data_IF_148708224557
#
_entry.id   IF_148708224557
#
_cell.length_a   1.000
_cell.length_b   1.000
_cell.length_c   1.000
_cell.angle_alpha   90.00
_cell.angle_beta   90.00
_cell.angle_gamma   90.00
#
_symmetry.space_group_name_H-M   'P 1'
#
loop_
_entity.id
_entity.type
_entity.pdbx_description
1 polymer ?
#
# COMPACT_ATOMS: atom_id res chain seq x y z
N UNK A 1 18.80 3.81 28.16
CA UNK A 1 18.97 5.25 27.71
C UNK A 1 19.83 5.14 26.37
N UNK A 2 19.29 5.45 25.74
CA UNK A 2 19.81 5.30 23.73
C UNK A 2 18.93 6.97 23.36
N UNK A 3 19.72 7.71 23.32
CA UNK A 3 19.50 9.05 23.00
C UNK A 3 19.13 8.83 20.78
N UNK A 4 18.18 8.43 20.67
CA UNK A 4 17.27 8.83 19.48
C UNK A 4 17.86 10.06 18.79
N UNK A 5 18.72 10.63 17.52
CA UNK A 5 19.29 11.21 17.09
C UNK A 5 17.79 12.24 16.63
N UNK A 6 18.42 13.33 17.02
CA UNK A 6 16.78 14.21 16.08
C UNK A 6 16.43 14.49 15.04
N UNK A 7 17.10 13.20 13.98
CA UNK A 7 17.03 13.51 12.64
C UNK A 7 16.33 12.41 11.61
N UNK A 8 15.55 11.47 12.56
CA UNK A 8 15.35 10.20 12.11
C UNK A 8 13.69 9.86 12.03
N UNK A 9 12.98 10.98 11.92
CA UNK A 9 11.74 10.64 12.55
C UNK A 9 10.87 10.31 11.10
N UNK A 10 10.04 8.98 11.34
CA UNK A 10 9.43 8.36 10.35
C UNK A 10 8.66 9.27 8.84
N UNK A 11 8.62 9.04 8.15
CA UNK A 11 7.67 10.04 7.38
C UNK A 11 6.70 9.20 6.59
N UNK A 12 5.29 9.28 7.21
CA UNK A 12 3.92 9.09 6.83
C UNK A 12 3.57 9.64 5.39
N UNK A 13 2.91 9.46 4.23
CA UNK A 13 1.60 9.91 3.30
C UNK A 13 1.02 9.01 2.94
N UNK A 14 -0.07 9.63 2.12
CA UNK A 14 -1.34 8.72 1.61
C UNK A 14 -1.27 9.20 0.43
N UNK A 15 -1.74 7.68 -0.54
CA UNK A 15 -2.20 8.08 -1.87
C UNK A 15 -3.69 7.84 -1.87
N UNK A 16 -4.19 8.74 -2.51
CA UNK A 16 -5.91 8.22 -2.30
C UNK A 16 -5.92 8.30 -3.55
N UNK A 17 -6.92 7.50 -4.34
CA UNK A 17 -7.40 7.24 -6.03
C UNK A 17 -9.14 7.23 -6.11
N UNK A 18 -9.56 7.34 -7.10
CA UNK A 18 -11.35 7.25 -7.13
C UNK A 18 -11.61 6.35 -6.99
N UNK A 19 -10.70 5.07 -7.52
CA UNK A 19 -11.66 4.21 -8.23
C UNK A 19 -11.17 2.27 -7.42
N UNK A 20 -12.14 1.96 -6.99
CA UNK A 20 -12.41 0.61 -6.22
C UNK A 20 -12.69 -0.19 -7.74
N UNK A 21 -11.85 -1.27 -7.57
CA UNK A 21 -11.56 -1.91 -9.27
C UNK A 21 -12.71 -2.62 -9.32
N UNK A 22 -13.22 -1.98 -11.00
CA UNK A 22 -14.09 -2.18 -11.80
C UNK A 22 -14.12 -0.78 -13.17
N UNK A 23 -14.96 -1.47 -13.79
CA UNK A 23 -15.20 -0.70 -14.90
C UNK A 23 -15.60 0.81 -14.58
N UNK A 24 -14.73 2.07 -15.05
CA UNK A 24 -14.72 3.34 -14.56
C UNK A 24 -15.94 3.68 -14.37
N UNK A 25 -17.18 4.19 -13.51
CA UNK A 25 -18.21 5.51 -13.68
C UNK A 25 -17.65 6.39 -14.32
N UNK A 26 -19.02 6.60 -15.24
CA UNK A 26 -18.50 8.26 -15.86
C UNK A 26 -18.45 9.24 -14.80
N UNK A 27 -16.92 9.68 -14.90
CA UNK A 27 -16.01 10.71 -14.15
C UNK A 27 -17.00 11.56 -13.25
N UNK A 28 -17.97 11.44 -12.36
CA UNK A 28 -18.46 12.38 -11.33
C UNK A 28 -17.47 12.56 -10.71
N UNK A 29 -16.65 13.68 -10.70
CA UNK A 29 -15.52 13.87 -9.80
C UNK A 29 -16.42 14.13 -8.30
N UNK A 30 -15.75 13.25 -7.28
CA UNK A 30 -15.81 13.44 -5.60
C UNK A 30 -16.22 14.86 -5.38
N UNK A 31 -17.21 15.37 -4.59
CA UNK A 31 -17.31 16.82 -4.05
C UNK A 31 -16.20 17.24 -3.94
N UNK A 32 -15.68 18.43 -3.61
CA UNK A 32 -14.43 19.05 -3.01
C UNK A 32 -14.20 19.07 -1.64
N UNK A 33 -14.90 18.53 -0.90
CA UNK A 33 -15.45 18.40 0.76
C UNK A 33 -15.09 16.80 1.00
N UNK A 34 -15.32 16.06 -0.23
CA UNK A 34 -14.88 14.57 0.31
C UNK A 34 -13.34 14.60 0.53
N UNK A 35 -12.77 15.13 -0.69
CA UNK A 35 -11.23 15.88 -0.78
C UNK A 35 -10.57 16.65 0.86
N UNK A 36 -11.53 17.53 0.83
CA UNK A 36 -11.17 18.41 2.46
C UNK A 36 -11.20 17.47 3.70
N UNK A 37 -11.96 16.89 3.93
CA UNK A 37 -12.75 15.46 4.90
C UNK A 37 -10.75 14.68 4.85
N UNK A 38 -10.51 14.49 4.01
CA UNK A 38 -9.33 13.39 3.79
C UNK A 38 -8.18 14.11 4.21
N UNK A 39 -7.81 15.20 3.65
CA UNK A 39 -6.64 16.09 4.00
C UNK A 39 -7.14 15.86 5.44
N UNK A 40 -8.08 16.67 6.24
CA UNK A 40 -8.18 16.69 7.71
C UNK A 40 -7.68 15.59 8.43
N UNK A 41 -8.35 14.32 8.04
CA UNK A 41 -7.82 13.22 8.19
C UNK A 41 -6.48 12.75 8.32
N UNK A 42 -5.74 12.88 7.05
CA UNK A 42 -4.13 13.20 6.94
C UNK A 42 -3.57 13.88 7.82
N UNK A 43 -3.96 15.03 8.03
CA UNK A 43 -3.58 16.07 9.09
C UNK A 43 -3.83 15.43 10.46
N UNK A 44 -4.82 15.27 11.20
CA UNK A 44 -5.27 14.06 12.08
C UNK A 44 -4.28 12.78 12.21
N UNK A 45 -3.79 12.26 11.38
CA UNK A 45 -2.65 11.53 11.06
C UNK A 45 -1.07 11.76 11.52
N UNK A 46 -1.03 13.60 11.04
CA UNK A 46 -0.08 13.90 11.00
C UNK A 46 0.95 13.21 10.00
N UNK A 47 0.11 13.17 8.47
CA UNK A 47 1.22 12.98 7.04
C UNK A 47 1.65 13.87 6.49
N UNK A 48 2.90 13.65 6.26
CA UNK A 48 3.64 14.43 5.73
C UNK A 48 3.17 15.23 4.40
N UNK A 49 2.61 14.11 3.38
CA UNK A 49 2.45 14.27 2.43
C UNK A 49 0.88 13.62 1.77
N UNK A 50 0.01 14.06 0.93
CA UNK A 50 -1.14 13.38 0.59
C UNK A 50 -1.33 13.45 -0.87
N UNK A 51 -1.28 12.72 -1.54
CA UNK A 51 -1.22 12.45 -3.42
C UNK A 51 -2.40 11.84 -3.38
N UNK A 52 -3.27 12.90 -4.16
CA UNK A 52 -4.33 13.11 -5.22
C UNK A 52 -4.26 12.06 -6.73
N UNK A 53 -4.81 11.28 -7.01
CA UNK A 53 -4.40 10.46 -8.30
C UNK A 53 -5.76 10.25 -9.02
N UNK A 54 -6.10 10.36 -9.94
CA UNK A 54 -7.35 9.83 -11.00
C UNK A 54 -7.21 9.77 -12.01
N UNK A 55 -5.90 8.81 -11.86
CA UNK A 55 -5.21 8.06 -13.58
C UNK A 55 -5.77 6.55 -13.07
N UNK A 56 -6.77 6.41 -12.43
CA UNK A 56 -7.64 4.89 -11.40
C UNK A 56 -6.33 3.70 -12.01
N UNK A 57 -5.54 4.19 -11.36
CA UNK A 57 -3.98 2.89 -11.54
C UNK A 57 -3.99 3.12 -9.83
N UNK A 58 -3.57 1.50 -9.43
CA UNK A 58 -3.82 1.10 -7.86
C UNK A 58 -2.33 2.31 -8.00
N UNK A 59 -2.89 2.83 -6.60
CA UNK A 59 -2.33 4.22 -5.94
C UNK A 59 -0.31 3.34 -5.72
N UNK A 60 0.16 4.35 -5.54
CA UNK A 60 1.98 3.98 -5.92
C UNK A 60 1.95 3.79 -4.42
N UNK A 61 2.16 2.67 -3.52
CA UNK A 61 2.54 2.60 -2.07
C UNK A 61 2.25 1.51 -1.36
N UNK A 62 2.52 1.43 0.04
CA UNK A 62 2.53 -0.23 0.43
C UNK A 62 1.14 -0.05 1.69
N UNK A 63 -0.01 -1.30 0.88
CA UNK A 63 -1.14 -1.64 1.40
C UNK A 63 -0.89 -2.06 3.13
N UNK A 64 -2.46 -1.62 3.24
CA UNK A 64 -2.74 -1.88 4.64
C UNK A 64 -3.84 -3.01 5.00
N UNK A 65 -3.76 -4.14 5.62
CA UNK A 65 -5.01 -5.07 6.13
C UNK A 65 -4.99 -5.19 7.59
N UNK A 66 -5.84 -4.21 8.30
CA UNK A 66 -5.69 -4.73 9.88
C UNK A 66 -7.02 -5.89 10.15
N UNK A 67 -6.45 -6.22 11.32
CA UNK A 67 -7.51 -6.69 12.09
C UNK A 67 -7.35 -7.12 13.39
N UNK A 68 -8.29 -7.77 14.28
CA UNK A 68 -8.21 -7.65 16.03
C UNK A 68 -7.15 -8.71 16.18
N UNK A 69 -7.01 -9.78 15.62
CA UNK A 69 -5.86 -10.63 15.31
C UNK A 69 -5.46 -11.01 13.98
N UNK A 70 -3.94 -11.46 13.62
CA UNK A 70 -3.28 -11.68 12.58
C UNK A 70 -4.13 -13.18 11.59
N UNK A 71 -4.85 -13.66 12.42
CA UNK A 71 -5.81 -14.55 11.19
C UNK A 71 -6.94 -13.45 10.90
N UNK A 72 -7.80 -13.21 11.67
CA UNK A 72 -8.71 -11.91 11.19
C UNK A 72 -8.31 -10.92 9.98
N UNK A 73 -7.27 -10.60 10.07
CA UNK A 73 -5.98 -9.28 9.17
C UNK A 73 -5.90 -10.41 7.98
N UNK A 74 -5.52 -11.72 7.98
CA UNK A 74 -4.85 -12.38 6.87
C UNK A 74 -6.59 -12.89 5.80
N UNK A 75 -7.56 -13.25 6.68
CA UNK A 75 -8.95 -13.57 6.52
C UNK A 75 -9.42 -12.04 5.12
N UNK A 76 -9.31 -11.19 6.29
CA UNK A 76 -9.71 -9.89 5.74
C UNK A 76 -9.31 -9.09 4.13
N UNK A 77 -8.08 -9.64 4.33
CA UNK A 77 -7.15 -9.40 3.50
C UNK A 77 -7.12 -10.14 2.15
N UNK A 78 -7.47 -11.43 1.90
CA UNK A 78 -7.92 -12.28 1.09
C UNK A 78 -9.35 -12.06 0.21
N UNK A 79 -10.53 -11.41 1.28
CA UNK A 79 -11.81 -11.65 1.06
C UNK A 79 -11.54 -10.01 0.05
N UNK A 80 -11.09 -8.87 0.76
CA UNK A 80 -10.51 -7.60 0.32
C UNK A 80 -9.95 -8.09 -1.03
N UNK A 81 -9.44 -8.51 -1.33
CA UNK A 81 -8.03 -8.96 -2.83
C UNK A 81 -8.80 -9.78 -3.64
N UNK A 82 -9.85 -10.61 -3.01
CA UNK A 82 -10.71 -11.32 -4.26
C UNK A 82 -11.90 -10.68 -4.94
N UNK A 83 -12.28 -9.51 -3.74
CA UNK A 83 -13.70 -8.82 -4.53
C UNK A 83 -12.49 -7.68 -5.31
N UNK A 84 -11.41 -7.28 -5.25
CA UNK A 84 -10.92 -6.60 -5.98
C UNK A 84 -10.52 -7.30 -7.57
N UNK A 85 -10.23 -8.57 -7.04
CA UNK A 85 -9.55 -8.94 -8.30
C UNK A 85 -10.89 -9.70 -9.07
N UNK A 86 -11.24 -9.48 -10.18
CA UNK A 86 -12.61 -10.34 -11.21
C UNK A 86 -11.70 -11.78 -11.41
N UNK A 87 -12.21 -12.50 -12.03
CA UNK A 87 -11.83 -13.71 -12.66
C UNK A 87 -11.59 -13.07 -14.19
N UNK A 88 -12.03 -12.49 -14.84
CA UNK A 88 -11.51 -12.09 -15.58
C UNK A 88 -10.08 -11.02 -15.57
N UNK A 89 -10.22 -10.41 -14.66
CA UNK A 89 -9.00 -9.06 -14.46
C UNK A 89 -7.74 -10.07 -14.16
N UNK A 90 -8.09 -11.33 -13.20
CA UNK A 90 -7.09 -12.35 -13.20
C UNK A 90 -6.25 -13.30 -14.12
N UNK A 91 -6.99 -13.82 -14.89
CA UNK A 91 -6.75 -14.63 -15.99
C UNK A 91 -6.22 -13.96 -17.12
N UNK A 92 -6.70 -12.43 -17.82
CA UNK A 92 -5.93 -11.30 -18.19
C UNK A 92 -4.07 -11.38 -17.84
N UNK A 93 -4.28 -10.66 -16.45
CA UNK A 93 -3.25 -10.58 -16.00
C UNK A 93 -2.38 -11.81 -15.93
N UNK A 94 -2.64 -13.03 -15.30
CA UNK A 94 -1.13 -14.53 -15.57
C UNK A 94 -1.37 -14.48 -17.35
N UNK A 95 -2.37 -14.28 -17.99
CA UNK A 95 -2.25 -14.61 -19.65
C UNK A 95 -1.37 -13.32 -19.93
N UNK A 96 -0.43 -12.43 -19.30
CA UNK A 96 -0.03 -11.38 -19.86
C UNK A 96 1.31 -11.83 -19.47
N UNK A 97 1.57 -12.46 -17.88
CA UNK A 97 2.89 -12.44 -17.79
C UNK A 97 3.17 -13.88 -18.78
N UNK A 98 2.28 -14.60 -18.90
CA UNK A 98 2.66 -16.35 -19.47
C UNK A 98 3.24 -15.60 -21.03
N UNK A 99 2.45 -14.42 -21.52
CA UNK A 99 2.38 -15.04 -23.13
C UNK A 99 1.53 -15.61 -23.71
N UNK A 100 0.38 -16.04 -23.03
CA UNK A 100 -0.67 -17.20 -23.25
C UNK A 100 -2.08 -16.30 -22.67
N UNK A 101 -2.89 -17.46 -23.80
CA UNK A 101 -4.47 -17.10 -23.69
C UNK A 101 -5.56 -17.70 -22.54
N UNK A 102 -5.96 -17.35 -21.39
CA UNK A 102 -6.21 -17.99 -20.53
C UNK A 102 -7.80 -17.93 -19.91
N UNK A 103 -7.86 -17.26 -20.92
CA UNK A 103 -9.73 -16.85 -21.02
C UNK A 103 -10.76 -17.78 -20.66
N UNK A 104 -10.45 -19.15 -21.39
CA UNK A 104 -11.24 -20.43 -20.95
C UNK A 104 -10.60 -21.53 -19.71
N UNK A 105 -9.85 -20.73 -19.10
CA UNK A 105 -10.10 -21.29 -17.61
C UNK A 105 -10.53 -20.71 -16.47
N UNK A 106 -10.75 -21.98 -15.17
CA UNK A 106 -11.29 -21.67 -13.85
C UNK A 106 -10.27 -20.80 -13.22
N UNK A 107 -10.61 -19.45 -12.91
CA UNK A 107 -9.43 -18.53 -12.40
C UNK A 107 -9.19 -19.37 -10.80
N UNK A 108 -10.27 -20.06 -10.49
CA UNK A 108 -9.34 -21.02 -9.14
C UNK A 108 -8.62 -21.99 -9.53
N UNK A 109 -8.49 -22.69 -10.29
CA UNK A 109 -7.80 -23.42 -10.84
C UNK A 109 -6.04 -22.94 -10.33
N UNK A 110 -5.30 -24.05 -10.20
CA UNK A 110 -3.62 -23.96 -10.35
C UNK A 110 -3.62 -23.58 -11.80
N UNK A 111 -2.68 -22.26 -11.92
CA UNK A 111 -2.00 -22.01 -13.03
C UNK A 111 -1.10 -22.99 -13.46
N UNK A 112 -1.13 -22.96 -15.09
CA UNK A 112 -0.38 -24.03 -16.20
C UNK A 112 1.11 -23.14 -15.99
N UNK A 113 1.90 -24.21 -16.48
CA UNK A 113 3.08 -24.07 -16.95
C UNK A 113 3.42 -22.76 -17.82
N UNK A 114 4.39 -21.75 -17.09
CA UNK A 114 4.91 -20.77 -18.64
C UNK A 114 5.62 -21.45 -19.69
N UNK A 115 4.61 -20.58 -20.77
CA UNK A 115 6.28 -21.09 -21.73
C UNK A 115 7.32 -19.90 -21.57
N UNK A 116 8.73 -20.82 -21.71
CA UNK A 116 9.40 -20.10 -21.56
C UNK A 116 10.86 -20.32 -20.83
N UNK A 117 11.96 -19.99 -21.34
CA UNK A 117 13.31 -21.15 -20.60
C UNK A 117 13.22 -20.72 -19.44
N UNK A 118 13.87 -22.00 -19.00
CA UNK A 118 13.88 -21.98 -17.33
C UNK A 118 14.31 -20.73 -16.66
N UNK A 119 14.27 -20.38 -15.45
CA UNK A 119 15.10 -18.89 -14.77
C UNK A 119 13.93 -17.64 -15.66
N UNK A 120 13.18 -17.73 -15.84
CA UNK A 120 12.29 -16.57 -16.53
C UNK A 120 11.59 -16.39 -15.08
N UNK A 121 11.42 -14.65 -15.29
CA UNK A 121 10.51 -14.10 -14.00
C UNK A 121 8.97 -15.18 -14.35
N UNK A 122 8.70 -15.22 -14.79
CA UNK A 122 7.60 -16.24 -15.46
C UNK A 122 7.79 -17.53 -14.53
N UNK A 123 8.66 -18.38 -14.64
CA UNK A 123 9.11 -19.46 -14.04
C UNK A 123 9.47 -19.43 -12.54
N UNK A 124 9.92 -18.15 -12.17
CA UNK A 124 10.09 -18.22 -10.82
C UNK A 124 8.70 -17.98 -10.06
N UNK A 125 7.95 -17.07 -10.50
CA UNK A 125 6.09 -17.09 -9.98
C UNK A 125 5.86 -18.25 -10.03
N UNK A 126 5.65 -18.66 -11.25
CA UNK A 126 4.86 -20.10 -11.41
C UNK A 126 5.73 -20.86 -10.18
N UNK A 127 6.41 -21.14 -10.18
CA UNK A 127 7.65 -22.29 -8.73
C UNK A 127 7.08 -21.70 -7.30
N UNK A 128 6.79 -20.48 -7.36
CA UNK A 128 6.18 -20.12 -6.38
C UNK A 128 4.78 -20.40 -6.07
N UNK A 129 4.06 -20.45 -6.75
CA UNK A 129 2.61 -20.71 -6.94
C UNK A 129 2.33 -22.34 -6.90
N UNK A 130 3.07 -22.99 -7.37
CA UNK A 130 3.30 -24.08 -7.09
C UNK A 130 3.68 -24.67 -5.89
N UNK A 131 4.82 -24.04 -5.02
CA UNK A 131 5.00 -24.41 -3.59
C UNK A 131 3.97 -24.07 -2.61
N UNK A 132 3.39 -22.81 -2.65
CA UNK A 132 2.12 -22.23 -2.04
C UNK A 132 0.78 -22.76 -2.10
N UNK A 133 0.73 -23.69 -3.05
CA UNK A 133 -0.35 -24.05 -3.50
C UNK A 133 -1.99 -23.14 -3.96
N UNK A 134 -1.13 -22.42 -4.94
CA UNK A 134 -1.78 -20.64 -5.47
C UNK A 134 -2.83 -21.40 -6.91
N UNK A 135 -4.02 -20.68 -6.36
CA UNK A 135 -4.66 -20.62 -8.12
C UNK A 135 -4.34 -19.61 -8.66
N UNK A 136 -4.73 -19.46 -10.14
CA UNK A 136 -4.21 -18.72 -11.09
C UNK A 136 -4.75 -17.12 -10.27
N UNK A 137 -5.96 -16.96 -9.39
CA UNK A 137 -6.61 -15.61 -8.65
C UNK A 137 -5.86 -15.35 -7.82
N UNK A 138 -5.45 -16.23 -7.30
CA UNK A 138 -4.28 -15.77 -6.03
C UNK A 138 -2.88 -15.39 -6.65
N UNK A 139 -2.73 -15.62 -7.67
CA UNK A 139 -1.28 -15.68 -8.09
C UNK A 139 -1.72 -14.53 -8.61
N UNK A 140 -2.61 -13.69 -9.37
CA UNK A 140 -3.02 -12.69 -10.26
C UNK A 140 -2.95 -11.80 -8.93
N UNK A 141 -3.71 -11.67 -7.50
CA UNK A 141 -4.27 -11.21 -6.80
C UNK A 141 -2.40 -10.49 -6.13
N UNK A 142 -1.20 -11.29 -5.84
CA UNK A 142 0.08 -11.23 -5.35
C UNK A 142 0.38 -10.53 -6.39
N UNK A 143 0.27 -10.32 -7.87
CA UNK A 143 0.86 -9.78 -8.50
C UNK A 143 0.34 -8.40 -8.64
N UNK A 144 -0.60 -8.00 -8.70
CA UNK A 144 -1.39 -6.83 -9.15
C UNK A 144 -1.42 -5.95 -7.66
N UNK A 145 -2.09 -6.88 -6.53
CA UNK A 145 -1.94 -6.11 -5.11
C UNK A 145 -1.14 -5.98 -4.05
N UNK A 146 -0.23 -4.65 -3.78
CA UNK A 146 0.47 -4.48 -2.73
C UNK A 146 -0.34 -4.40 -1.18
N UNK A 147 -0.39 -5.68 -0.65
CA UNK A 147 -0.84 -6.03 1.05
C UNK A 147 0.85 -6.00 1.93
N UNK A 148 1.49 -4.74 1.51
CA UNK A 148 2.61 -4.79 2.42
C UNK A 148 2.27 -5.02 3.88
N UNK A 149 1.34 -4.41 4.56
CA UNK A 149 1.11 -4.47 5.92
C UNK A 149 -0.44 -4.88 5.97
N UNK A 150 -0.24 -6.45 6.68
CA UNK A 150 -1.24 -7.49 7.01
C UNK A 150 -1.28 -7.60 8.42
N UNK A 151 -1.83 -7.81 9.21
CA UNK A 151 -1.57 -7.82 10.68
C UNK A 151 -2.70 -7.30 11.54
N UNK A 152 -2.22 -7.32 13.08
CA UNK A 152 -3.12 -6.41 14.04
C UNK A 152 -2.26 -5.06 14.08
N UNK A 153 -2.60 -4.09 14.47
CA UNK A 153 -2.25 -2.84 14.55
C UNK A 153 -1.00 -2.46 15.27
N UNK A 154 -0.84 -3.59 16.70
CA UNK A 154 0.66 -3.31 16.74
C UNK A 154 1.71 -4.72 16.31
N UNK A 155 1.21 -5.15 15.74
CA UNK A 155 2.50 -5.90 14.76
C UNK A 155 2.85 -5.03 13.61
N UNK A 156 2.08 -4.67 12.95
CA UNK A 156 2.05 -3.12 11.80
C UNK A 156 2.65 -2.46 12.18
N UNK A 157 2.24 -1.69 13.38
CA UNK A 157 3.23 -0.72 13.74
C UNK A 157 4.92 -1.83 14.48
N UNK A 158 4.97 -2.20 15.15
CA UNK A 158 6.25 -3.10 15.38
C UNK A 158 7.03 -3.30 13.92
N UNK A 159 6.67 -3.46 12.71
CA UNK A 159 7.03 -4.02 11.61
C UNK A 159 7.43 -2.31 11.08
N UNK A 160 6.65 -1.71 11.41
CA UNK A 160 7.51 -0.37 10.46
C UNK A 160 8.00 0.43 11.35
N UNK A 161 8.23 0.27 12.48
CA UNK A 161 9.42 0.32 13.61
C UNK A 161 10.71 0.00 13.21
N UNK A 162 10.61 -1.43 13.13
CA UNK A 162 12.00 -2.16 12.79
C UNK A 162 12.13 -1.60 11.80
N UNK A 163 11.73 -1.47 10.47
CA UNK A 163 12.12 -0.85 9.12
C UNK A 163 12.71 0.79 8.99
N UNK A 164 12.24 1.40 10.21
CA UNK A 164 13.11 2.81 10.30
C UNK A 164 14.13 2.85 11.23
N UNK A 165 14.05 1.39 12.01
CA UNK A 165 15.42 1.37 13.25
C UNK A 165 16.18 0.54 12.16
N UNK A 166 16.46 0.17 10.87
CA UNK A 166 17.37 -0.47 10.16
C UNK A 166 17.64 0.51 9.12
N UNK A 167 17.13 1.42 9.29
CA UNK A 167 17.07 2.37 7.60
C UNK A 167 16.66 2.10 6.53
N UNK A 168 15.67 0.67 6.90
CA UNK A 168 14.96 0.36 5.17
C UNK A 168 14.22 0.78 5.30
N UNK A 169 13.64 1.74 5.54
CA UNK A 169 12.68 3.00 4.98
C UNK A 169 12.67 3.98 6.02
N UNK A 170 12.82 5.25 5.59
CA UNK A 170 13.04 6.50 6.22
C UNK A 170 11.15 6.96 6.41
N UNK A 171 10.44 6.44 5.26
CA UNK A 171 9.01 6.84 5.43
C UNK A 171 8.27 5.88 4.31
N UNK A 172 6.90 5.77 4.34
CA UNK A 172 5.82 4.90 3.86
C UNK A 172 4.65 6.23 3.16
N UNK A 173 4.29 5.82 1.70
CA UNK A 173 3.51 6.32 1.16
C UNK A 173 2.26 5.37 1.36
N UNK A 174 1.12 5.22 2.11
CA UNK A 174 0.11 4.28 2.73
C UNK A 174 -0.82 4.03 1.64
N UNK A 175 -1.06 3.28 0.91
CA UNK A 175 -2.41 2.93 0.11
C UNK A 175 -3.67 2.18 1.35
N UNK A 176 -4.85 3.21 1.13
CA UNK A 176 -5.76 2.06 1.90
C UNK A 176 -6.33 1.11 0.81
N UNK A 177 -6.74 0.22 1.08
CA UNK A 177 -7.59 -0.87 0.42
C UNK A 177 -9.36 -0.56 0.03
N UNK A 178 -9.50 0.56 0.82
CA UNK A 178 -10.93 1.23 0.36
C UNK A 178 -11.22 2.96 -0.35
N UNK A 179 -9.83 2.85 -1.13
CA UNK A 179 -9.95 4.17 -1.57
C UNK A 179 -11.21 4.57 -1.73
N UNK A 180 -11.61 6.30 -1.79
CA UNK A 180 -10.86 6.73 -0.75
C UNK A 180 -11.11 6.87 0.98
N UNK A 181 -11.73 5.82 1.24
CA UNK A 181 -11.89 5.96 2.55
C UNK A 181 -11.13 4.66 3.40
N UNK A 182 -11.30 4.42 4.33
CA UNK A 182 -10.85 3.22 5.19
C UNK A 182 -8.95 3.91 5.88
N UNK A 183 -8.46 5.09 5.84
CA UNK A 183 -7.14 4.60 5.77
C UNK A 183 -7.59 5.73 7.54
N UNK A 184 -8.63 5.94 8.29
CA UNK A 184 -9.07 6.42 9.15
C UNK A 184 -8.80 4.96 10.43
N UNK A 185 -8.96 3.96 9.58
CA UNK A 185 -8.67 2.91 10.28
C UNK A 185 -7.22 2.45 10.81
N UNK A 186 -6.56 3.18 10.00
CA UNK A 186 -4.59 3.32 10.51
C UNK A 186 -4.73 4.36 11.25
N UNK A 187 -4.86 5.58 11.08
CA UNK A 187 -4.85 6.99 11.87
C UNK A 187 -5.36 6.21 13.18
N UNK A 188 -6.73 5.79 13.83
CA UNK A 188 -6.81 5.92 14.59
C UNK A 188 -6.24 3.94 15.52
N UNK A 189 -5.72 3.25 14.94
CA UNK A 189 -5.13 2.23 15.49
C UNK A 189 -3.84 1.70 15.01
N UNK A 190 -3.28 2.61 14.42
CA UNK A 190 -1.64 1.96 13.94
C UNK A 190 -0.74 3.56 15.08
N UNK A 191 -1.53 4.63 14.19
CA UNK A 191 -0.37 5.73 14.98
C UNK A 191 -0.47 5.85 16.17
N UNK A 192 -1.49 5.63 16.96
CA UNK A 192 -0.92 5.21 18.57
C UNK A 192 0.02 5.14 18.80
N UNK A 193 0.18 3.67 18.36
CA UNK A 193 1.50 2.26 18.65
C UNK A 193 2.74 2.96 18.17
N UNK A 194 2.71 3.66 17.07
CA UNK A 194 3.92 4.18 16.60
C UNK A 194 4.80 5.50 17.16
N UNK A 195 3.34 6.63 17.51
CA UNK A 195 3.72 7.58 19.02
C UNK A 195 4.11 6.60 20.03
N UNK A 196 3.41 5.58 20.67
CA UNK A 196 4.04 4.98 22.09
C UNK A 196 5.69 4.47 21.77
N UNK A 197 5.84 4.20 20.60
CA UNK A 197 7.03 3.50 20.32
C UNK A 197 8.33 5.04 19.82
N UNK A 198 7.85 6.62 20.04
CA UNK A 198 8.92 7.62 19.51
C UNK A 198 8.95 7.60 18.67
N UNK A 199 8.43 6.47 17.09
CA UNK A 199 9.06 6.83 16.19
C UNK A 199 8.25 7.42 14.71
N UNK A 200 7.38 8.06 15.16
CA UNK A 200 6.05 8.77 14.70
C UNK A 200 6.00 10.35 15.74
N UNK A 201 5.97 11.36 14.99
CA UNK A 201 5.77 12.47 15.85
C UNK A 201 4.11 12.53 16.30
N UNK A 202 4.39 13.70 18.00
CA UNK A 202 3.07 13.24 18.32
C UNK A 202 2.12 14.61 17.94
N UNK A 203 3.20 15.78 17.47
CA UNK A 203 2.56 16.91 16.43
C UNK A 203 2.97 17.41 16.10
N UNK A 204 2.57 18.29 14.36
CA UNK A 204 3.11 19.26 13.96
C UNK A 204 3.92 20.62 14.28
N UNK A 205 4.96 21.54 14.31
CA UNK A 205 5.28 22.43 14.24
C UNK A 205 4.75 23.75 13.78
N UNK A 206 4.64 24.44 14.70
CA UNK A 206 3.50 25.50 14.10
C UNK A 206 4.32 26.14 13.41
N UNK A 207 3.93 26.48 11.84
CA UNK A 207 4.52 27.34 11.02
C UNK A 207 5.75 26.44 9.83
N UNK A 208 5.58 25.46 10.28
CA UNK A 208 7.10 24.35 9.74
C UNK A 208 6.35 24.22 7.90
N UNK A 209 7.60 24.36 7.01
CA UNK A 209 7.53 23.80 5.65
C UNK A 209 7.58 22.06 5.55
N UNK A 210 6.94 21.95 4.31
CA UNK A 210 6.99 20.55 4.19
C UNK A 210 8.66 20.18 4.16
N UNK A 211 9.16 20.82 3.94
CA UNK A 211 10.68 20.41 3.90
C UNK A 211 11.16 20.71 5.24
N UNK A 212 10.80 21.28 5.62
CA UNK A 212 11.07 21.10 7.82
C UNK A 212 10.53 19.80 8.16
N UNK A 213 9.39 19.68 8.16
CA UNK A 213 8.76 18.21 8.23
C UNK A 213 9.67 17.12 7.96
N UNK A 214 10.10 16.97 6.72
CA UNK A 214 10.76 16.29 5.86
C UNK A 214 12.37 16.22 6.52
N UNK A 215 12.97 17.12 7.21
CA UNK A 215 13.81 17.29 7.87
C UNK A 215 15.59 17.42 6.75
N UNK A 216 14.80 18.11 5.41
CA UNK A 216 15.59 18.58 4.02
C UNK A 216 16.07 19.79 4.76
N UNK A 217 17.72 19.90 4.45
CA UNK A 217 18.39 21.22 4.71
C UNK A 217 17.82 22.34 3.50
N UNK A 218 18.45 23.50 4.20
CA UNK A 218 17.91 24.50 2.53
C UNK A 218 18.86 24.20 1.25
N UNK A 219 17.83 25.04 0.47
CA UNK A 219 17.60 24.26 -1.04
C UNK A 219 19.42 24.83 -1.82
N UNK A 220 20.34 23.94 -1.88
CA UNK A 220 21.33 23.94 -2.69
C UNK A 220 20.79 25.09 -3.98
N UNK A 221 21.57 26.57 -3.75
CA UNK A 221 20.87 26.88 -5.10
C UNK A 221 21.92 26.62 -6.66
N UNK A 222 20.29 25.75 -7.34
CA UNK A 222 20.71 25.18 -8.34
C UNK A 222 21.76 25.97 -9.36
N UNK A 223 22.76 26.03 -9.62
CA UNK A 223 23.32 26.47 -10.94
C UNK A 223 22.68 26.03 -12.19
N UNK A 224 21.60 26.42 -12.78
CA UNK A 224 21.34 26.40 -13.79
C UNK A 224 22.45 26.97 -14.97
N UNK A 225 23.34 25.93 -15.86
CA UNK A 225 23.80 26.40 -16.42
C UNK A 225 23.40 26.18 -17.95
#
# INVERSE_FOLDING_TARGET
MGIVDAGTALHLAVALDGAPGGEPPPAVPAPLAVWADRAAEAERGLLDLLTLDDSHAPPPGAGFILGDTAGEAAERSREVALRQVTAAVALTRIGQLWGADLSGRDPDDPPPPPAGPPGSPAAGLYARAAAEGLSIRELAIRSLLRHTFVGTPAEVAARIDGNAQTGAADGYILAGHLNPVGFDEFTDRVVPHLQERGVLRTAYTEGATLRENLGLTARQPSAVR
#
